data_IF_798947920540
#
_entry.id   IF_798947920540
#
_cell.length_a   1.000
_cell.length_b   1.000
_cell.length_c   1.000
_cell.angle_alpha   90.00
_cell.angle_beta   90.00
_cell.angle_gamma   90.00
#
_symmetry.space_group_name_H-M   'P 1'
#
loop_
_entity.id
_entity.type
_entity.pdbx_description
1 polymer ?
#
# COMPACT_ATOMS: atom_id res chain seq x y z
N UNK A 1 43.69 53.08 104.93
CA UNK A 1 44.40 52.56 103.58
C UNK A 1 43.54 51.47 102.85
N UNK A 2 42.55 50.75 103.84
CA UNK A 2 42.26 49.73 103.36
C UNK A 2 40.89 49.75 102.81
N UNK A 3 39.73 51.04 102.63
CA UNK A 3 38.35 51.35 102.64
C UNK A 3 38.98 51.70 101.14
N UNK A 4 39.91 52.27 100.96
CA UNK A 4 40.04 52.69 99.18
C UNK A 4 40.66 51.99 98.07
N UNK A 5 41.19 50.37 98.99
CA UNK A 5 41.79 49.14 97.94
C UNK A 5 40.07 49.15 97.58
N UNK A 6 39.49 48.45 98.64
CA UNK A 6 38.15 47.75 98.25
C UNK A 6 36.90 48.50 97.17
N UNK A 7 36.95 50.01 97.50
CA UNK A 7 36.35 50.80 96.55
C UNK A 7 36.83 51.05 94.94
N UNK A 8 38.20 50.36 95.10
CA UNK A 8 39.01 50.43 93.90
C UNK A 8 38.51 49.20 92.95
N UNK A 9 38.42 48.35 93.74
CA UNK A 9 38.11 46.58 93.99
C UNK A 9 36.50 46.76 93.06
N UNK A 10 35.80 47.30 93.68
CA UNK A 10 34.16 47.50 93.28
C UNK A 10 34.12 48.12 91.91
N UNK A 11 34.58 49.39 91.67
CA UNK A 11 34.63 50.20 90.58
C UNK A 11 34.92 48.94 89.29
N UNK A 12 36.15 48.88 89.58
CA UNK A 12 36.74 47.56 88.57
C UNK A 12 35.93 46.47 88.27
N UNK A 13 35.22 45.94 88.95
CA UNK A 13 33.89 45.02 88.65
C UNK A 13 32.54 45.45 88.48
N UNK A 14 31.82 47.03 88.46
CA UNK A 14 31.20 47.73 87.59
C UNK A 14 31.47 47.64 86.34
N UNK A 15 32.73 48.20 85.97
CA UNK A 15 32.96 48.51 84.69
C UNK A 15 33.56 47.30 83.67
N UNK A 16 33.63 46.37 84.51
CA UNK A 16 33.33 45.04 83.72
C UNK A 16 32.29 44.36 83.48
N UNK A 17 31.45 44.43 84.33
CA UNK A 17 30.58 44.30 84.22
C UNK A 17 29.30 44.63 82.92
N UNK A 18 29.51 46.08 82.95
CA UNK A 18 28.80 47.35 82.08
C UNK A 18 29.63 46.89 80.36
N UNK A 19 31.22 46.40 80.70
CA UNK A 19 31.72 45.97 79.38
C UNK A 19 31.22 44.86 78.68
N UNK A 20 31.05 43.88 79.57
CA UNK A 20 30.19 42.47 78.91
C UNK A 20 29.17 42.44 78.52
N UNK A 21 28.43 43.46 79.08
CA UNK A 21 26.77 43.74 79.05
C UNK A 21 26.75 44.43 77.90
N UNK A 22 27.49 45.39 77.31
CA UNK A 22 27.48 46.49 76.31
C UNK A 22 28.17 45.31 75.21
N UNK A 23 29.32 44.70 75.29
CA UNK A 23 29.80 43.73 74.46
C UNK A 23 28.20 42.68 73.94
N UNK A 24 27.93 42.04 74.48
CA UNK A 24 26.86 41.03 74.90
C UNK A 24 25.80 41.33 73.82
N UNK A 25 24.91 43.40 74.09
CA UNK A 25 24.17 43.50 73.25
C UNK A 25 24.58 43.92 71.94
N UNK A 26 25.88 44.34 71.77
CA UNK A 26 26.56 44.69 70.67
C UNK A 26 26.14 43.41 69.53
N UNK A 27 27.15 42.05 70.49
CA UNK A 27 26.99 41.20 69.19
C UNK A 27 25.43 40.18 68.83
N UNK A 28 24.48 40.71 69.85
CA UNK A 28 23.07 40.68 70.36
C UNK A 28 22.27 41.39 68.74
N UNK A 29 22.95 42.21 67.73
CA UNK A 29 22.03 43.19 66.85
C UNK A 29 22.73 42.04 65.40
N UNK A 30 21.32 41.51 65.36
CA UNK A 30 21.31 41.12 64.09
C UNK A 30 20.87 41.80 63.09
N UNK A 31 22.38 41.41 61.90
CA UNK A 31 22.63 42.26 61.01
C UNK A 31 21.15 42.37 60.45
N UNK A 32 21.46 43.80 59.40
CA UNK A 32 19.82 44.26 58.56
C UNK A 32 19.97 43.14 57.17
N UNK A 33 18.71 42.58 57.22
CA UNK A 33 18.48 41.64 56.00
C UNK A 33 19.24 42.40 54.65
N UNK A 34 19.85 41.78 53.94
CA UNK A 34 19.61 42.91 52.29
C UNK A 34 18.57 41.81 51.65
N UNK A 35 17.45 42.50 51.47
CA UNK A 35 16.61 42.48 50.15
C UNK A 35 16.76 42.93 49.15
N UNK A 36 16.88 42.43 48.08
CA UNK A 36 16.91 42.91 46.50
C UNK A 36 15.42 43.29 46.03
N UNK A 37 15.09 44.69 45.75
CA UNK A 37 14.54 45.40 45.54
C UNK A 37 13.98 45.23 44.24
N UNK A 38 12.72 44.47 43.70
CA UNK A 38 12.44 44.79 42.52
C UNK A 38 11.50 45.86 42.10
N UNK A 39 11.46 46.54 41.06
CA UNK A 39 10.77 48.12 41.08
C UNK A 39 10.04 47.00 39.97
N UNK A 40 8.32 46.94 40.59
CA UNK A 40 7.22 47.23 39.58
C UNK A 40 7.03 47.99 38.66
N UNK A 41 7.20 47.74 36.93
CA UNK A 41 7.12 48.64 36.18
C UNK A 41 5.53 47.94 35.58
N UNK A 42 4.85 48.84 34.93
CA UNK A 42 3.43 48.49 34.44
C UNK A 42 3.54 47.85 33.14
N UNK A 43 3.36 46.63 32.43
CA UNK A 43 3.96 45.78 31.33
C UNK A 43 2.41 45.31 30.48
N UNK A 44 2.06 45.13 29.66
CA UNK A 44 1.11 44.66 28.51
C UNK A 44 1.44 43.43 29.08
N UNK A 45 0.37 42.27 29.79
CA UNK A 45 0.30 40.90 29.87
C UNK A 45 -0.79 40.32 28.90
N UNK A 46 -0.10 39.90 27.78
CA UNK A 46 -0.67 39.34 26.38
C UNK A 46 -1.30 38.13 26.74
N UNK A 47 -2.84 37.93 27.34
CA UNK A 47 -3.66 36.79 27.26
C UNK A 47 -3.54 36.28 25.81
N UNK A 48 -2.55 34.72 26.15
CA UNK A 48 -1.99 33.86 25.08
C UNK A 48 -3.28 32.74 25.36
N UNK A 49 -4.49 32.61 24.68
CA UNK A 49 -5.05 31.78 24.60
C UNK A 49 -4.59 30.00 23.92
N UNK A 50 -4.34 29.40 24.56
CA UNK A 50 -3.63 28.09 23.99
C UNK A 50 -4.30 27.13 23.80
N UNK A 51 -4.72 27.39 22.45
CA UNK A 51 -5.86 26.22 21.89
C UNK A 51 -5.49 24.97 21.98
N UNK A 52 -5.53 23.88 23.46
CA UNK A 52 -5.32 22.99 23.91
C UNK A 52 -6.41 21.48 22.84
N UNK A 53 -7.32 22.11 22.01
CA UNK A 53 -7.64 20.75 21.32
C UNK A 53 -6.97 20.43 20.29
N UNK A 54 -6.42 18.91 20.63
CA UNK A 54 -5.55 18.17 19.45
C UNK A 54 -6.30 17.67 18.70
N UNK A 55 -5.87 17.69 17.21
CA UNK A 55 -6.80 17.70 16.13
C UNK A 55 -6.01 16.53 15.89
N UNK A 56 -6.56 15.24 15.28
CA UNK A 56 -5.84 14.09 14.74
C UNK A 56 -5.94 14.13 13.26
N UNK A 57 -4.80 14.41 12.74
CA UNK A 57 -4.21 14.54 11.11
C UNK A 57 -4.78 13.20 10.38
N UNK A 58 -5.25 12.98 9.81
CA UNK A 58 -5.74 11.54 8.80
C UNK A 58 -5.40 12.06 7.06
N UNK A 59 -5.00 11.09 6.78
CA UNK A 59 -4.63 11.14 5.61
C UNK A 59 -6.23 10.98 4.58
N UNK A 60 -6.53 11.88 3.66
CA UNK A 60 -7.57 12.20 2.71
C UNK A 60 -7.92 10.61 1.82
N UNK A 61 -6.68 9.90 1.66
CA UNK A 61 -7.19 8.28 0.74
C UNK A 61 -6.74 7.62 1.70
N UNK A 62 -7.21 6.48 1.93
CA UNK A 62 -7.08 5.61 3.35
C UNK A 62 -7.45 4.14 2.47
N UNK A 63 -6.89 2.92 2.35
CA UNK A 63 -7.62 1.90 2.18
C UNK A 63 -6.70 0.72 2.98
N UNK A 64 -7.57 -0.20 3.64
CA UNK A 64 -7.34 -1.41 4.13
C UNK A 64 -7.42 -2.58 2.96
N UNK A 65 -6.16 -2.97 3.01
CA UNK A 65 -6.09 -3.69 1.42
C UNK A 65 -5.84 -5.22 2.26
N UNK A 66 -6.65 -6.39 1.74
CA UNK A 66 -6.63 -7.68 1.85
C UNK A 66 -6.60 -8.41 0.87
N UNK A 67 -6.07 -9.18 0.26
CA UNK A 67 -6.04 -9.98 -1.16
C UNK A 67 -7.19 -10.94 -1.18
N UNK A 68 -7.86 -10.77 -2.50
CA UNK A 68 -8.87 -11.28 -2.89
C UNK A 68 -9.32 -13.10 -2.31
N UNK A 69 -7.81 -13.64 -2.41
CA UNK A 69 -7.79 -14.94 -2.29
C UNK A 69 -7.32 -15.32 -0.53
N UNK A 70 -7.33 -16.35 0.06
CA UNK A 70 -7.01 -16.68 1.17
C UNK A 70 -5.47 -17.81 0.74
N UNK A 71 -4.11 -17.25 1.29
CA UNK A 71 -3.36 -18.16 1.09
C UNK A 71 -1.91 -17.96 1.75
N UNK A 72 -0.61 -18.60 1.44
CA UNK A 72 0.33 -18.00 2.68
C UNK A 72 1.15 -17.29 1.59
N UNK A 73 1.34 -16.12 2.20
CA UNK A 73 2.79 -14.86 1.83
C UNK A 73 3.72 -15.80 0.91
N UNK A 74 4.56 -15.21 -0.15
CA UNK A 74 5.20 -15.98 -0.72
C UNK A 74 6.45 -14.68 -0.77
N UNK A 75 5.76 -13.66 -0.90
CA UNK A 75 6.28 -12.18 -1.19
C UNK A 75 5.42 -10.95 -1.20
N UNK A 76 6.63 -10.15 0.28
CA UNK A 76 5.89 -9.19 0.69
C UNK A 76 6.95 -8.42 -0.19
N UNK A 77 6.74 -6.91 -1.36
CA UNK A 77 7.57 -6.40 -2.02
C UNK A 77 7.65 -4.86 -1.13
N UNK A 78 6.84 -4.54 -0.62
CA UNK A 78 6.89 -3.42 0.42
C UNK A 78 7.16 -3.42 1.27
N UNK A 79 7.73 -2.26 2.15
CA UNK A 79 7.70 -1.84 4.06
C UNK A 79 7.14 -1.02 4.39
N UNK A 80 6.57 -0.91 5.34
CA UNK A 80 5.77 0.27 6.59
C UNK A 80 6.55 1.41 6.20
N UNK A 81 5.80 2.37 5.73
CA UNK A 81 6.29 4.04 5.33
C UNK A 81 6.93 3.92 3.82
N UNK A 82 6.99 2.98 3.00
CA UNK A 82 7.73 3.23 1.73
C UNK A 82 6.65 3.58 1.03
N UNK A 83 6.73 4.53 0.10
CA UNK A 83 6.03 5.14 -1.19
C UNK A 83 5.84 4.01 -2.00
N UNK A 84 4.29 4.14 -2.99
CA UNK A 84 4.30 3.20 -3.83
C UNK A 84 3.20 4.00 -4.68
N UNK A 85 3.43 3.49 -5.91
CA UNK A 85 2.94 4.08 -7.38
C UNK A 85 1.39 3.00 -7.28
N UNK A 86 0.99 4.17 -7.77
CA UNK A 86 -0.59 2.83 -8.50
C UNK A 86 -0.75 1.88 -9.27
N UNK A 87 -1.15 0.89 -8.91
CA UNK A 87 -0.85 -0.23 -9.94
C UNK A 87 0.27 -1.39 -9.26
N UNK A 88 1.20 -0.77 -8.97
CA UNK A 88 2.44 -1.68 -7.86
C UNK A 88 1.84 -2.31 -7.18
N UNK A 89 2.93 -4.06 -7.56
CA UNK A 89 2.38 -4.79 -6.47
C UNK A 89 3.14 -4.72 -4.95
N UNK A 90 1.75 -5.12 -4.40
CA UNK A 90 2.67 -4.95 -2.63
C UNK A 90 3.00 -6.03 -2.16
N UNK A 91 2.05 -7.78 -2.40
CA UNK A 91 2.54 -8.22 -2.00
C UNK A 91 1.86 -10.33 -3.31
N UNK A 92 2.39 -11.11 -2.75
CA UNK A 92 2.07 -12.07 -3.49
C UNK A 92 1.91 -12.76 -3.00
N UNK A 93 0.84 -14.07 -3.01
CA UNK A 93 0.61 -15.18 -2.56
C UNK A 93 1.40 -16.58 -3.50
N UNK A 94 1.30 -17.62 -2.29
CA UNK A 94 1.74 -19.04 -3.14
C UNK A 94 0.50 -19.38 -4.33
N UNK A 95 0.92 -19.26 -5.48
CA UNK A 95 0.19 -19.75 -6.81
C UNK A 95 0.91 -20.59 -7.81
N UNK A 96 1.73 -21.19 -6.94
CA UNK A 96 2.64 -21.89 -8.34
C UNK A 96 1.25 -23.24 -9.22
N UNK A 97 0.42 -23.75 -8.32
CA UNK A 97 -1.02 -24.09 -9.56
C UNK A 97 -1.44 -23.41 -10.00
N UNK A 98 -2.10 -22.41 -9.66
CA UNK A 98 -2.83 -21.47 -10.49
C UNK A 98 -2.18 -20.79 -11.62
N UNK A 99 -0.76 -20.74 -11.34
CA UNK A 99 0.25 -20.03 -12.83
C UNK A 99 0.42 -21.73 -13.64
N UNK A 100 0.44 -22.84 -13.19
CA UNK A 100 0.18 -24.05 -13.88
C UNK A 100 -0.94 -24.22 -14.73
N UNK A 101 -1.65 -24.15 -13.87
CA UNK A 101 -3.40 -23.79 -14.79
C UNK A 101 -3.51 -22.77 -15.38
N UNK A 102 -3.22 -21.71 -15.25
CA UNK A 102 -2.86 -20.49 -16.50
C UNK A 102 -1.64 -21.03 -17.75
N UNK A 103 -0.73 -21.77 -17.65
CA UNK A 103 0.22 -22.14 -18.64
C UNK A 103 -0.80 -23.33 -19.26
N UNK A 104 -0.90 -23.98 -18.86
CA UNK A 104 -1.97 -25.45 -19.29
C UNK A 104 -3.33 -24.61 -20.22
N UNK A 105 -3.42 -23.41 -19.49
CA UNK A 105 -4.89 -22.84 -20.15
C UNK A 105 -4.64 -21.93 -21.79
N UNK A 106 -3.26 -21.43 -21.65
CA UNK A 106 -2.38 -21.23 -22.62
C UNK A 106 -1.91 -21.84 -24.01
N UNK A 107 -1.88 -23.16 -23.68
CA UNK A 107 -1.43 -24.26 -24.21
C UNK A 107 -2.28 -24.28 -25.37
N UNK A 108 -3.35 -24.67 -24.58
CA UNK A 108 -4.69 -25.47 -25.40
C UNK A 108 -5.38 -24.07 -26.38
N UNK A 109 -5.10 -22.72 -25.81
CA UNK A 109 -5.44 -21.93 -26.74
C UNK A 109 -4.84 -22.03 -27.86
N UNK A 110 -3.72 -22.37 -27.82
CA UNK A 110 -2.32 -22.19 -29.10
C UNK A 110 -2.89 -23.84 -29.75
N UNK A 111 -3.00 -24.65 -29.26
CA UNK A 111 -3.76 -25.82 -29.66
C UNK A 111 -5.23 -25.47 -30.68
N UNK A 112 -6.04 -25.20 -29.87
CA UNK A 112 -7.10 -24.60 -30.52
C UNK A 112 -7.19 -23.70 -31.72
N UNK A 113 -6.28 -22.88 -31.60
CA UNK A 113 -5.62 -22.10 -32.75
C UNK A 113 -5.17 -23.05 -34.30
N UNK A 114 -4.50 -23.87 -33.90
CA UNK A 114 -4.03 -24.66 -34.63
C UNK A 114 -4.48 -25.95 -35.38
N UNK A 115 -5.81 -26.10 -34.62
CA UNK A 115 -6.96 -26.92 -35.27
C UNK A 115 -7.98 -26.12 -36.23
N UNK A 116 -7.88 -24.74 -35.46
CA UNK A 116 -9.07 -23.62 -36.57
C UNK A 116 -7.99 -23.47 -37.66
N UNK A 117 -7.15 -23.51 -38.13
CA UNK A 117 -6.42 -22.83 -39.15
C UNK A 117 -6.10 -24.42 -40.04
N UNK A 118 -5.93 -25.33 -39.45
CA UNK A 118 -6.05 -27.03 -40.45
C UNK A 118 -7.87 -26.97 -40.74
N UNK A 119 -8.56 -27.02 -39.96
CA UNK A 119 -10.13 -26.97 -40.54
C UNK A 119 -10.39 -26.07 -41.47
N UNK A 120 -9.53 -25.00 -41.50
CA UNK A 120 -10.34 -23.39 -41.60
C UNK A 120 -9.23 -23.57 -43.36
N UNK A 121 -8.56 -23.96 -43.75
CA UNK A 121 -7.62 -24.41 -44.73
C UNK A 121 -8.38 -25.27 -45.66
N UNK A 122 -8.93 -26.51 -44.87
CA UNK A 122 -9.73 -27.80 -45.39
C UNK A 122 -10.84 -27.17 -46.47
N UNK A 123 -11.46 -26.15 -45.26
CA UNK A 123 -12.95 -25.43 -45.84
C UNK A 123 -12.20 -24.42 -46.93
N UNK A 124 -11.60 -24.50 -47.26
CA UNK A 124 -11.11 -23.11 -48.18
C UNK A 124 -10.63 -24.18 -49.51
N UNK A 125 -10.10 -24.93 -49.15
CA UNK A 125 -9.77 -25.61 -50.28
C UNK A 125 -10.95 -26.69 -51.58
N UNK A 126 -12.09 -27.02 -50.23
CA UNK A 126 -13.29 -27.35 -50.64
C UNK A 126 -14.25 -26.57 -51.67
N UNK A 127 -14.09 -25.13 -51.14
CA UNK A 127 -14.96 -24.38 -51.34
C UNK A 127 -14.45 -23.92 -52.85
N UNK A 128 -13.02 -23.84 -53.28
CA UNK A 128 -12.24 -23.70 -54.59
C UNK A 128 -12.71 -24.96 -55.21
N UNK A 129 -12.53 -26.12 -54.79
CA UNK A 129 -13.18 -27.00 -55.68
C UNK A 129 -14.24 -27.42 -55.95
N UNK A 130 -15.34 -26.81 -54.91
CA UNK A 130 -16.81 -26.68 -55.41
C UNK A 130 -17.26 -25.70 -56.91
N UNK A 131 -15.94 -24.12 -56.45
CA UNK A 131 -16.21 -23.25 -57.81
C UNK A 131 -15.81 -24.13 -58.80
N UNK A 132 -14.62 -24.71 -58.99
CA UNK A 132 -13.90 -25.25 -59.93
C UNK A 132 -15.35 -25.81 -60.44
N UNK A 133 -15.80 -26.96 -59.58
CA UNK A 133 -16.74 -28.06 -60.29
C UNK A 133 -18.02 -27.10 -61.00
N UNK A 134 -18.39 -26.32 -60.46
CA UNK A 134 -19.80 -25.88 -60.72
C UNK A 134 -19.41 -24.95 -62.36
N UNK A 135 -18.29 -23.96 -62.30
CA UNK A 135 -17.97 -23.92 -63.86
C UNK A 135 -17.59 -24.84 -64.75
N UNK A 136 -17.23 -26.06 -63.95
CA UNK A 136 -16.75 -27.54 -65.34
C UNK A 136 -18.40 -28.13 -65.56
N UNK A 137 -19.34 -27.68 -64.58
CA UNK A 137 -20.65 -28.36 -65.49
C UNK A 137 -21.32 -26.95 -66.20
N UNK A 138 -20.93 -26.09 -66.19
CA UNK A 138 -21.85 -25.10 -66.74
C UNK A 138 -20.73 -25.06 -68.26
N UNK A 139 -19.50 -25.89 -68.92
CA UNK A 139 -18.85 -26.36 -69.57
C UNK A 139 -19.07 -27.69 -70.33
N UNK A 140 -20.23 -28.30 -69.91
CA UNK A 140 -20.69 -30.01 -70.00
C UNK A 140 -19.52 -30.79 -69.85
N UNK A 141 -18.45 -30.40 -68.34
CA UNK A 141 -17.97 -31.69 -68.72
C UNK A 141 -17.93 -32.62 -67.27
N UNK A 142 -18.45 -32.43 -66.36
CA UNK A 142 -18.94 -33.01 -64.99
C UNK A 142 -20.34 -32.76 -64.96
N UNK A 143 -21.13 -34.07 -64.32
CA UNK A 143 -22.63 -33.88 -64.16
C UNK A 143 -22.73 -33.09 -63.02
N UNK A 144 -24.13 -32.73 -62.69
CA UNK A 144 -25.04 -31.63 -61.77
C UNK A 144 -24.75 -32.01 -60.47
N UNK A 145 -25.15 -33.63 -60.19
CA UNK A 145 -25.02 -34.30 -58.84
C UNK A 145 -23.29 -33.92 -58.52
N UNK A 146 -21.96 -33.74 -58.98
CA UNK A 146 -20.75 -33.99 -58.73
C UNK A 146 -20.85 -32.70 -57.87
N UNK A 147 -21.56 -31.55 -58.99
CA UNK A 147 -21.33 -30.31 -58.39
C UNK A 147 -22.09 -30.00 -57.19
N UNK A 148 -23.13 -30.30 -56.73
CA UNK A 148 -23.82 -30.57 -55.75
C UNK A 148 -23.09 -31.30 -54.57
N UNK A 149 -22.46 -32.28 -54.80
CA UNK A 149 -21.75 -33.54 -53.67
C UNK A 149 -20.82 -31.99 -53.75
N UNK A 150 -20.03 -31.66 -54.25
CA UNK A 150 -19.01 -30.81 -53.92
C UNK A 150 -19.59 -29.51 -53.20
N UNK A 151 -20.69 -29.13 -53.60
CA UNK A 151 -20.60 -27.82 -52.38
C UNK A 151 -21.30 -28.04 -51.41
N UNK A 152 -22.41 -29.30 -51.01
CA UNK A 152 -22.54 -30.02 -49.68
C UNK A 152 -21.25 -30.09 -48.98
N UNK A 153 -20.32 -30.95 -49.55
CA UNK A 153 -18.68 -30.76 -48.52
C UNK A 153 -18.16 -29.84 -48.41
N UNK A 154 -18.40 -28.42 -49.54
CA UNK A 154 -17.51 -27.20 -48.92
C UNK A 154 -18.44 -26.77 -47.94
N UNK A 155 -19.52 -26.63 -48.47
CA UNK A 155 -20.64 -26.05 -46.87
C UNK A 155 -20.60 -26.70 -45.31
N UNK A 156 -20.25 -28.34 -45.25
CA UNK A 156 -19.51 -29.04 -44.59
C UNK A 156 -18.15 -28.57 -43.90
N UNK A 157 -17.34 -28.88 -44.61
CA UNK A 157 -16.38 -28.45 -44.17
C UNK A 157 -16.27 -26.36 -43.75
N UNK A 158 -16.98 -25.69 -43.95
CA UNK A 158 -16.82 -24.53 -43.54
C UNK A 158 -17.75 -24.50 -42.21
N UNK A 159 -18.88 -24.98 -42.23
CA UNK A 159 -19.28 -25.42 -40.89
C UNK A 159 -18.54 -25.93 -39.60
N UNK A 160 -17.36 -26.79 -40.09
CA UNK A 160 -16.42 -27.30 -39.52
C UNK A 160 -15.30 -26.40 -38.68
N UNK A 161 -15.21 -24.77 -39.78
CA UNK A 161 -14.18 -24.50 -39.68
C UNK A 161 -14.79 -23.02 -38.95
N UNK A 162 -15.75 -22.94 -38.96
CA UNK A 162 -16.91 -22.21 -38.24
C UNK A 162 -17.25 -23.20 -36.62
N UNK A 163 -17.15 -23.88 -36.36
CA UNK A 163 -17.00 -24.69 -35.04
C UNK A 163 -15.69 -24.46 -34.37
N UNK A 164 -14.54 -25.33 -35.06
CA UNK A 164 -13.12 -25.04 -34.70
C UNK A 164 -12.65 -23.56 -34.01
N UNK A 165 -13.57 -22.22 -35.05
CA UNK A 165 -13.60 -20.79 -34.59
C UNK A 165 -13.89 -20.78 -33.60
N UNK A 166 -15.20 -21.49 -32.77
CA UNK A 166 -16.02 -21.63 -31.70
C UNK A 166 -15.42 -22.45 -30.25
N UNK A 167 -14.52 -23.22 -30.99
CA UNK A 167 -13.95 -23.15 -29.92
C UNK A 167 -12.43 -23.01 -29.01
N UNK A 168 -11.84 -21.77 -30.81
CA UNK A 168 -10.44 -21.44 -30.16
C UNK A 168 -11.34 -20.38 -29.04
N UNK A 169 -12.60 -19.72 -29.31
CA UNK A 169 -13.08 -18.84 -28.63
C UNK A 169 -13.74 -19.00 -26.85
N UNK A 170 -13.89 -20.18 -27.04
CA UNK A 170 -13.86 -21.41 -25.45
C UNK A 170 -12.28 -21.68 -24.81
N UNK A 171 -11.56 -21.58 -25.33
CA UNK A 171 -10.46 -21.73 -24.78
C UNK A 171 -9.87 -20.57 -24.88
N UNK A 172 -10.26 -19.39 -24.90
CA UNK A 172 -9.56 -17.85 -24.82
C UNK A 172 -10.48 -17.84 -23.46
N UNK A 173 -11.56 -17.96 -23.56
CA UNK A 173 -12.30 -17.50 -22.09
C UNK A 173 -11.91 -18.37 -21.01
N UNK A 174 -11.39 -19.61 -21.15
CA UNK A 174 -10.91 -20.63 -20.01
C UNK A 174 -9.77 -19.56 -19.64
N UNK A 175 -8.68 -19.38 -20.62
CA UNK A 175 -7.86 -18.75 -20.42
C UNK A 175 -7.84 -17.35 -19.42
N UNK A 176 -8.73 -16.87 -19.91
CA UNK A 176 -9.11 -15.45 -18.76
C UNK A 176 -9.81 -15.82 -17.41
N UNK A 177 -10.39 -17.23 -17.33
CA UNK A 177 -10.96 -17.55 -16.30
C UNK A 177 -9.06 -17.90 -15.38
N UNK A 178 -8.46 -18.41 -15.68
CA UNK A 178 -7.13 -18.80 -14.95
C UNK A 178 -6.96 -17.46 -14.64
N UNK A 179 -6.28 -17.00 -15.23
CA UNK A 179 -5.65 -15.43 -15.40
C UNK A 179 -6.44 -14.60 -14.59
N UNK A 180 -7.79 -14.50 -14.43
CA UNK A 180 -8.43 -13.60 -13.38
C UNK A 180 -8.00 -14.46 -12.56
N UNK A 181 -8.08 -15.90 -11.72
CA UNK A 181 -7.82 -16.33 -10.37
C UNK A 181 -6.48 -16.05 -9.95
N UNK A 182 -5.57 -15.97 -11.06
CA UNK A 182 -3.60 -15.78 -11.05
C UNK A 182 -3.96 -14.14 -9.91
N UNK A 183 -4.67 -13.66 -10.58
CA UNK A 183 -4.47 -11.71 -10.72
C UNK A 183 -5.28 -11.84 -8.95
N UNK A 184 -6.04 -12.69 -8.39
CA UNK A 184 -6.53 -12.91 -6.92
C UNK A 184 -5.53 -12.81 -6.08
N UNK A 185 -4.48 -13.62 -6.77
CA UNK A 185 -3.24 -14.10 -5.38
C UNK A 185 -2.32 -12.88 -5.64
N UNK A 186 -2.56 -11.52 -6.26
CA UNK A 186 -1.39 -10.76 -6.44
C UNK A 186 -2.04 -8.99 -6.06
N UNK A 187 -2.10 -8.72 -4.48
CA UNK A 187 -2.22 -7.69 -4.32
C UNK A 187 -1.55 -6.15 -4.80
N UNK A 188 -2.21 -5.30 -5.23
CA UNK A 188 -1.76 -4.00 -6.06
C UNK A 188 -1.85 -2.86 -5.90
N UNK A 189 -1.30 -1.57 -5.33
CA UNK A 189 -1.56 -0.30 -5.15
C UNK A 189 -2.71 0.50 -5.68
N UNK A 190 -4.38 0.37 -4.76
CA UNK A 190 -5.24 0.82 -5.69
C UNK A 190 -4.99 2.62 -6.15
N UNK A 191 -4.03 3.07 -5.50
CA UNK A 191 -3.80 4.60 -5.48
C UNK A 191 -2.09 4.57 -4.68
N UNK A 192 -1.52 6.07 -5.57
CA UNK A 192 -0.20 6.46 -5.14
C UNK A 192 -0.24 6.87 -3.67
N UNK A 193 0.82 6.41 -2.97
CA UNK A 193 0.22 6.89 -1.29
C UNK A 193 2.01 7.08 -0.67
#
# INVERSE_FOLDING_TARGET
MQKIKIISRVIVIVITITAISYFGWYLSRKPPIEVELATASPGTVEAIVVNTRAGTIKACRRAKLAPAAGGQIVKLLVKEGERVVQGQRLLELWNADLTAQHELATQQVVTAKSRQRESCIIASNAQRESKRTEQLVAKGFVSSQRAEDAEANAQAQQASCAATSADVKRAQAQLEVTQANLNRTMLNAPFSG
#
